data_IF_434090343395
#
_entry.id   IF_434090343395
#
_cell.length_a   1.000
_cell.length_b   1.000
_cell.length_c   1.000
_cell.angle_alpha   90.00
_cell.angle_beta   90.00
_cell.angle_gamma   90.00
#
_symmetry.space_group_name_H-M   'P 1'
#
loop_
_entity.id
_entity.type
_entity.pdbx_description
1 polymer ?
#
# COMPACT_ATOMS: atom_id res chain seq x y z
N UNK A 1 26.14 -34.75 44.05
CA UNK A 1 26.03 -33.48 43.73
C UNK A 1 26.41 -32.74 42.61
N UNK A 2 27.75 -33.10 42.25
CA UNK A 2 28.53 -32.07 41.12
C UNK A 2 27.83 -33.22 39.56
N UNK A 3 27.74 -34.58 39.52
CA UNK A 3 27.26 -35.11 38.70
C UNK A 3 25.85 -34.70 38.27
N UNK A 4 24.49 -34.98 38.90
CA UNK A 4 23.51 -34.44 38.84
C UNK A 4 23.51 -33.13 38.25
N UNK A 5 24.21 -31.96 38.85
CA UNK A 5 24.29 -30.55 38.34
C UNK A 5 24.32 -30.49 36.92
N UNK A 6 25.87 -30.92 36.84
CA UNK A 6 25.94 -31.08 35.31
C UNK A 6 25.39 -31.72 34.48
N UNK A 7 24.31 -32.73 34.87
CA UNK A 7 23.60 -33.46 33.59
C UNK A 7 22.37 -32.29 33.43
N UNK A 8 21.61 -31.78 34.60
CA UNK A 8 20.84 -30.60 34.87
C UNK A 8 21.15 -29.95 33.45
N UNK A 9 22.45 -29.06 33.63
CA UNK A 9 22.69 -27.65 33.52
C UNK A 9 22.64 -28.44 31.86
N UNK A 10 23.17 -29.23 31.48
CA UNK A 10 23.42 -30.17 30.29
C UNK A 10 21.70 -29.85 29.70
N UNK A 11 20.44 -30.35 30.49
CA UNK A 11 19.73 -30.75 29.99
C UNK A 11 18.32 -29.58 29.27
N UNK A 12 18.96 -28.88 30.44
CA UNK A 12 18.43 -27.36 30.10
C UNK A 12 18.73 -26.54 29.11
N UNK A 13 20.16 -26.67 28.60
CA UNK A 13 20.71 -25.90 27.37
C UNK A 13 20.11 -26.81 26.27
N UNK A 14 20.44 -28.30 26.44
CA UNK A 14 19.48 -28.66 25.20
C UNK A 14 18.22 -28.46 24.83
N UNK A 15 17.51 -28.10 25.85
CA UNK A 15 15.77 -28.16 26.18
C UNK A 15 16.01 -26.93 25.17
N UNK A 16 16.60 -25.64 25.91
CA UNK A 16 16.69 -24.60 25.95
C UNK A 16 17.12 -24.20 24.11
N UNK A 17 18.40 -24.96 23.45
CA UNK A 17 18.69 -24.86 22.18
C UNK A 17 17.13 -25.47 21.59
N UNK A 18 16.78 -26.95 21.50
CA UNK A 18 15.36 -27.02 20.83
C UNK A 18 14.48 -26.62 21.17
N UNK A 19 14.09 -25.68 21.58
CA UNK A 19 12.84 -24.73 21.65
C UNK A 19 13.85 -23.34 20.85
N UNK A 20 14.90 -22.78 21.30
CA UNK A 20 14.95 -21.61 20.86
C UNK A 20 15.55 -21.94 19.11
N UNK A 21 15.99 -22.73 18.78
CA UNK A 21 16.84 -23.07 17.54
C UNK A 21 15.45 -22.92 16.28
N UNK A 22 14.33 -23.72 16.85
CA UNK A 22 13.53 -23.54 15.41
C UNK A 22 12.58 -22.11 15.20
N UNK A 23 13.05 -21.17 17.12
CA UNK A 23 12.70 -20.00 16.57
C UNK A 23 13.82 -19.26 15.93
N UNK A 24 15.16 -19.22 16.01
CA UNK A 24 15.80 -18.27 15.75
C UNK A 24 16.49 -19.03 14.26
N UNK A 25 15.71 -19.73 13.79
CA UNK A 25 16.29 -20.23 12.38
C UNK A 25 15.13 -19.40 11.44
N UNK A 26 16.07 -18.80 10.54
CA UNK A 26 15.39 -17.72 9.68
C UNK A 26 14.25 -18.69 8.85
N UNK A 27 12.98 -18.27 8.86
CA UNK A 27 11.95 -18.78 7.97
C UNK A 27 12.71 -18.87 6.57
N UNK A 28 13.44 -19.09 5.77
CA UNK A 28 13.28 -19.29 4.29
C UNK A 28 12.20 -18.89 3.84
N UNK A 29 11.52 -17.71 3.61
CA UNK A 29 10.40 -17.71 2.79
C UNK A 29 10.77 -17.72 1.29
N UNK A 30 9.61 -19.28 0.54
CA UNK A 30 9.96 -19.39 -0.85
C UNK A 30 8.93 -18.43 -0.89
N UNK A 31 9.15 -17.91 -2.19
CA UNK A 31 7.90 -17.22 -3.42
C UNK A 31 7.70 -18.39 -4.87
N UNK A 32 6.58 -18.77 -4.68
CA UNK A 32 6.42 -19.91 -6.07
C UNK A 32 6.67 -19.08 -7.31
N UNK A 33 7.44 -19.53 -8.15
CA UNK A 33 7.61 -18.65 -9.61
C UNK A 33 6.68 -19.50 -10.38
N UNK A 34 5.89 -20.32 -10.40
CA UNK A 34 4.96 -20.73 -11.58
C UNK A 34 3.66 -19.70 -11.78
N UNK A 35 3.83 -19.77 -13.27
CA UNK A 35 2.76 -18.62 -13.74
C UNK A 35 1.50 -18.88 -12.93
N UNK A 36 0.14 -17.94 -12.62
CA UNK A 36 -0.66 -18.10 -12.52
C UNK A 36 -1.76 -17.36 -12.73
N UNK A 37 -3.00 -16.92 -12.78
CA UNK A 37 -3.91 -16.09 -13.06
C UNK A 37 -3.72 -14.62 -12.12
N UNK A 38 -4.45 -13.30 -12.30
CA UNK A 38 -4.49 -12.37 -11.33
C UNK A 38 -5.61 -13.29 -10.28
N UNK A 39 -5.19 -12.45 -8.98
CA UNK A 39 -5.60 -12.24 -7.93
C UNK A 39 -6.12 -11.61 -7.46
N UNK A 40 -7.39 -11.43 -6.69
CA UNK A 40 -8.62 -10.24 -6.46
C UNK A 40 -7.45 -9.48 -5.29
N UNK A 41 -7.01 -8.10 -4.90
CA UNK A 41 -6.73 -7.18 -4.03
C UNK A 41 -7.66 -6.15 -3.21
N UNK A 42 -7.29 -5.16 -2.71
CA UNK A 42 -7.70 -3.91 -2.55
C UNK A 42 -8.29 -3.37 -1.33
N UNK A 43 -8.68 -4.59 -0.01
CA UNK A 43 -9.10 -4.62 1.21
C UNK A 43 -8.17 -4.07 2.21
N UNK A 44 -7.96 -3.18 3.17
CA UNK A 44 -6.64 -3.09 4.15
C UNK A 44 -5.08 -3.35 3.83
N UNK A 45 -5.50 -2.01 2.57
CA UNK A 45 -3.94 -1.93 1.75
C UNK A 45 -3.66 -1.14 1.12
N UNK A 46 -2.78 -0.68 0.23
CA UNK A 46 -2.24 0.64 -0.39
C UNK A 46 -1.98 -0.33 -1.78
N UNK A 47 -2.34 0.25 -3.07
CA UNK A 47 -1.63 0.05 -4.14
C UNK A 47 -1.46 1.20 -5.08
N UNK A 48 -0.83 0.91 -6.42
CA UNK A 48 -0.65 1.50 -7.17
C UNK A 48 -0.74 1.32 -8.60
N UNK A 49 -1.89 1.97 -9.48
CA UNK A 49 -2.46 1.29 -10.73
C UNK A 49 -1.54 2.14 -12.02
N UNK A 50 -0.73 1.90 -12.15
CA UNK A 50 0.38 2.54 -13.69
C UNK A 50 -0.13 1.78 -14.39
N UNK A 51 -0.31 2.82 -15.65
CA UNK A 51 -0.59 2.28 -17.12
C UNK A 51 0.27 2.15 -17.81
N UNK A 52 1.22 1.25 -17.58
CA UNK A 52 2.08 0.53 -18.39
C UNK A 52 1.86 -0.97 -18.59
N UNK A 53 2.64 -1.28 -19.88
CA UNK A 53 3.29 -3.00 -20.01
C UNK A 53 4.30 -3.62 -19.44
N UNK A 54 5.74 -2.60 -19.17
CA UNK A 54 6.70 -2.54 -18.88
C UNK A 54 6.74 -2.68 -17.28
N UNK A 55 6.72 -3.86 -16.76
CA UNK A 55 6.91 -4.21 -15.60
C UNK A 55 8.22 -4.48 -15.29
N UNK A 56 9.51 -4.18 -15.89
CA UNK A 56 10.68 -4.32 -15.57
C UNK A 56 11.24 -2.43 -15.43
N UNK A 57 10.51 -1.97 -16.00
CA UNK A 57 10.78 -0.21 -16.13
C UNK A 57 10.59 -0.01 -14.27
N UNK A 58 8.95 -0.43 -14.16
CA UNK A 58 8.69 -0.52 -12.72
C UNK A 58 9.32 -0.55 -11.57
N UNK A 59 10.08 -1.57 -11.83
CA UNK A 59 10.64 -2.07 -10.70
C UNK A 59 12.02 -0.76 -10.87
N UNK A 60 12.26 -0.92 -12.06
CA UNK A 60 13.86 0.43 -11.79
C UNK A 60 13.31 1.11 -11.31
N UNK A 61 12.15 1.80 -11.28
CA UNK A 61 11.81 3.43 -11.08
C UNK A 61 11.37 3.17 -9.42
N UNK A 62 11.09 2.01 -8.83
CA UNK A 62 10.65 1.62 -7.31
C UNK A 62 12.18 1.34 -6.91
N UNK A 63 12.64 0.99 -7.30
CA UNK A 63 14.59 0.42 -6.72
C UNK A 63 13.97 -0.74 -5.64
N UNK A 64 13.22 -1.58 -5.28
CA UNK A 64 12.96 -2.71 -4.72
C UNK A 64 13.77 -3.15 -4.18
N UNK A 65 14.52 -3.47 -3.20
CA UNK A 65 15.19 -4.38 -2.75
C UNK A 65 15.08 -5.61 -2.69
N UNK A 66 15.96 -6.71 -3.33
CA UNK A 66 16.13 -7.59 -3.72
C UNK A 66 15.16 -8.63 -4.71
N UNK A 67 14.41 -7.50 -5.32
CA UNK A 67 13.03 -8.14 -6.60
C UNK A 67 13.92 -9.81 -6.47
N UNK A 68 12.25 -10.70 -6.57
CA UNK A 68 12.80 -11.95 -7.29
C UNK A 68 11.13 -11.76 -7.80
N UNK A 69 11.18 -13.17 -8.84
CA UNK A 69 9.82 -13.51 -9.88
C UNK A 69 9.15 -14.24 -8.77
N UNK A 70 7.68 -14.03 -8.85
CA UNK A 70 6.48 -14.62 -8.14
C UNK A 70 5.47 -14.75 -8.72
N UNK A 71 4.44 -15.67 -8.25
CA UNK A 71 3.01 -15.60 -9.09
C UNK A 71 2.60 -14.93 -8.26
N UNK A 72 1.01 -14.31 -8.98
CA UNK A 72 0.00 -13.72 -7.85
C UNK A 72 -0.40 -14.22 -6.58
N UNK A 73 -0.48 -15.57 -6.75
CA UNK A 73 -0.76 -16.20 -4.85
C UNK A 73 0.31 -15.81 -4.37
N UNK A 74 1.72 -16.29 -4.20
CA UNK A 74 2.55 -16.07 -3.71
C UNK A 74 2.70 -14.34 -3.09
N UNK A 75 2.45 -14.12 -4.47
CA UNK A 75 2.88 -12.07 -3.97
C UNK A 75 1.52 -11.49 -3.05
N UNK A 76 0.87 -11.70 -3.24
CA UNK A 76 -0.52 -11.04 -2.61
C UNK A 76 -0.82 -11.68 -1.62
N UNK A 77 -0.20 -12.64 -1.76
CA UNK A 77 -0.18 -13.26 -0.21
C UNK A 77 0.56 -12.95 0.62
N UNK A 78 1.86 -12.61 0.31
CA UNK A 78 2.69 -11.97 1.49
C UNK A 78 2.69 -10.65 1.85
N UNK A 79 1.91 -9.81 1.02
CA UNK A 79 1.82 -8.47 1.18
C UNK A 79 0.25 -8.72 2.25
N UNK A 80 -0.36 -9.21 2.52
CA UNK A 80 -1.54 -9.46 3.01
C UNK A 80 -1.01 -10.30 4.85
N UNK A 81 0.47 -11.14 4.70
CA UNK A 81 0.92 -11.57 5.76
C UNK A 81 1.30 -10.73 6.97
N UNK A 82 0.95 -11.22 7.92
CA UNK A 82 1.21 -10.07 8.87
C UNK A 82 2.80 -9.74 9.12
N UNK A 83 3.38 -10.43 9.02
CA UNK A 83 4.70 -10.37 9.09
C UNK A 83 5.72 -10.14 7.75
N UNK A 84 5.24 -10.33 6.81
CA UNK A 84 6.03 -9.89 5.44
C UNK A 84 5.06 -8.59 4.76
N UNK A 85 3.70 -8.44 5.39
CA UNK A 85 3.31 -7.15 4.64
C UNK A 85 3.86 -5.67 5.31
N UNK A 86 4.77 -6.12 5.89
CA UNK A 86 5.08 -4.86 6.97
C UNK A 86 6.01 -4.42 5.67
N UNK A 87 6.84 -4.86 5.08
CA UNK A 87 7.70 -4.51 4.01
C UNK A 87 8.18 -5.06 2.99
N UNK A 88 7.16 -5.89 2.40
CA UNK A 88 7.66 -6.58 1.09
C UNK A 88 5.99 -5.44 0.12
N UNK A 89 6.48 -5.62 -1.24
CA UNK A 89 5.62 -4.86 -2.24
C UNK A 89 5.57 -5.87 -3.25
N UNK A 90 4.44 -6.20 -3.99
CA UNK A 90 3.87 -7.15 -4.95
C UNK A 90 3.94 -6.15 -6.24
N UNK A 91 4.99 -6.77 -7.34
CA UNK A 91 4.50 -6.10 -8.58
C UNK A 91 3.83 -6.87 -9.41
N UNK A 92 2.71 -7.06 -9.95
CA UNK A 92 1.91 -7.91 -10.79
C UNK A 92 2.62 -7.83 -12.14
N UNK A 93 2.62 -8.84 -12.98
CA UNK A 93 2.61 -8.63 -14.85
C UNK A 93 1.25 -8.01 -14.84
N UNK A 94 1.54 -7.10 -15.99
CA UNK A 94 0.70 -6.56 -16.60
C UNK A 94 -1.05 -7.23 -17.10
N UNK A 95 -1.99 -6.82 -16.20
CA UNK A 95 -3.44 -6.97 -16.47
C UNK A 95 -3.76 -5.74 -17.44
N UNK A 96 -3.99 -6.19 -18.70
CA UNK A 96 -4.39 -4.96 -19.91
C UNK A 96 -3.56 -4.38 -20.77
N UNK A 97 -3.51 -2.62 -19.57
CA UNK A 97 -2.80 -1.79 -19.46
C UNK A 97 -1.90 -1.46 -18.63
N UNK A 98 -2.67 -2.10 -17.45
CA UNK A 98 -2.25 -1.59 -16.07
C UNK A 98 -1.16 -2.98 -15.22
N UNK A 99 0.30 -2.12 -14.84
CA UNK A 99 0.76 -2.98 -14.05
C UNK A 99 0.15 -2.59 -12.41
N UNK A 100 0.12 -3.36 -11.78
CA UNK A 100 -0.49 -3.06 -9.75
C UNK A 100 1.07 -3.16 -9.54
N UNK A 101 1.15 -1.98 -8.18
CA UNK A 101 2.06 -2.33 -7.06
C UNK A 101 1.45 -1.85 -6.00
N UNK A 102 1.45 -3.21 -5.87
CA UNK A 102 0.66 -3.76 -4.05
C UNK A 102 1.40 -4.18 -2.75
N UNK A 103 0.70 -3.10 -1.90
CA UNK A 103 1.60 -3.98 -0.34
C UNK A 103 1.20 -2.15 0.79
N UNK A 104 1.21 -2.78 1.63
CA UNK A 104 1.35 -1.48 2.72
C UNK A 104 2.70 -0.71 3.40
N UNK A 105 3.53 -1.75 2.56
CA UNK A 105 5.07 -0.48 2.71
C UNK A 105 5.06 -0.16 1.92
N UNK A 106 3.78 0.48 0.78
CA UNK A 106 4.19 1.44 0.24
C UNK A 106 4.02 3.13 0.78
N UNK A 107 4.89 4.16 0.53
CA UNK A 107 4.33 5.36 1.19
C UNK A 107 2.92 6.09 1.52
N UNK A 108 2.96 6.51 2.29
CA UNK A 108 1.90 7.27 2.50
C UNK A 108 1.37 8.58 3.23
N UNK A 109 0.64 9.36 2.98
CA UNK A 109 0.44 10.19 3.69
C UNK A 109 0.55 10.59 5.03
N UNK A 110 1.54 10.33 6.51
CA UNK A 110 1.37 10.22 7.32
C UNK A 110 0.67 11.46 7.70
N UNK A 111 0.98 12.63 7.81
CA UNK A 111 0.71 14.16 8.10
C UNK A 111 1.49 14.81 8.21
N UNK A 112 1.38 16.16 8.51
CA UNK A 112 2.79 17.57 8.19
C UNK A 112 3.51 17.29 9.47
N UNK A 113 3.89 16.17 10.28
CA UNK A 113 4.90 16.40 11.18
C UNK A 113 5.68 15.19 10.70
N UNK A 114 5.72 15.10 9.33
CA UNK A 114 6.45 13.80 8.39
C UNK A 114 6.66 14.53 7.21
N UNK A 115 8.14 13.82 6.70
CA UNK A 115 8.26 13.88 5.27
C UNK A 115 7.55 13.37 4.57
N UNK A 116 6.59 14.05 3.45
CA UNK A 116 6.08 13.75 2.29
C UNK A 116 6.82 12.79 1.39
N UNK A 117 6.67 11.31 1.97
CA UNK A 117 7.66 10.66 0.88
C UNK A 117 6.89 9.85 -0.25
N UNK A 118 4.96 10.18 -0.19
CA UNK A 118 4.78 9.37 -0.94
C UNK A 118 4.29 10.68 -2.27
N UNK A 119 4.38 11.76 -2.33
CA UNK A 119 3.90 12.56 -3.65
C UNK A 119 5.24 12.74 -4.20
N UNK A 120 6.58 12.97 -4.20
CA UNK A 120 7.92 12.55 -4.92
C UNK A 120 7.28 11.31 -5.76
N UNK A 121 7.19 10.00 -5.11
CA UNK A 121 7.35 8.92 -5.72
C UNK A 121 6.28 8.82 -6.81
N UNK A 122 5.06 9.52 -6.70
CA UNK A 122 4.11 9.79 -7.62
C UNK A 122 3.86 10.59 -8.77
N UNK A 123 5.02 11.44 -8.35
CA UNK A 123 5.51 12.31 -9.42
C UNK A 123 6.33 11.88 -10.07
N UNK A 124 7.74 10.69 -9.68
CA UNK A 124 8.82 10.30 -9.89
C UNK A 124 8.17 9.04 -11.23
N UNK A 125 7.17 8.71 -10.63
CA UNK A 125 6.41 7.77 -11.67
C UNK A 125 5.70 8.38 -12.68
N UNK A 126 5.14 9.31 -12.39
CA UNK A 126 4.54 9.93 -13.11
C UNK A 126 5.28 10.59 -14.17
N UNK A 127 6.50 11.01 -14.41
CA UNK A 127 7.57 11.41 -15.32
C UNK A 127 7.80 10.19 -16.46
N UNK A 128 7.72 9.15 -16.20
CA UNK A 128 7.48 7.81 -16.70
C UNK A 128 6.59 7.22 -17.45
N UNK A 129 5.71 7.42 -16.85
CA UNK A 129 4.48 6.68 -17.43
C UNK A 129 3.62 7.89 -17.14
N UNK A 130 2.33 7.57 -18.21
CA UNK A 130 1.24 8.93 -18.37
C UNK A 130 0.20 8.79 -17.47
N UNK A 131 -0.29 7.56 -17.07
CA UNK A 131 -1.64 7.49 -16.02
C UNK A 131 -0.97 7.03 -14.59
N UNK A 132 -0.32 7.27 -13.34
CA UNK A 132 -0.55 6.71 -12.18
C UNK A 132 -1.13 7.07 -11.39
N UNK A 133 -1.99 5.89 -10.48
CA UNK A 133 -2.83 6.35 -9.72
C UNK A 133 -2.62 5.73 -8.43
N UNK A 134 -2.92 6.19 -7.17
CA UNK A 134 -2.67 5.63 -6.06
C UNK A 134 -3.73 5.49 -5.02
N UNK A 135 -3.90 4.64 -4.41
CA UNK A 135 -5.24 4.48 -3.62
C UNK A 135 -4.49 3.66 -2.33
N UNK A 136 -4.98 3.98 -0.97
CA UNK A 136 -5.11 3.35 0.23
C UNK A 136 -6.58 2.95 1.06
N UNK A 137 -6.59 1.69 1.55
CA UNK A 137 -8.31 1.69 1.76
C UNK A 137 -7.41 0.90 3.11
N UNK A 138 -7.54 1.41 4.30
CA UNK A 138 -7.60 0.44 5.73
C UNK A 138 -8.37 1.27 7.06
N UNK A 139 -9.86 0.85 7.09
CA UNK A 139 -10.79 0.93 7.60
C UNK A 139 -10.90 0.78 9.48
N UNK A 140 -9.68 -0.27 9.95
CA UNK A 140 -9.65 -0.18 11.40
C UNK A 140 -8.88 0.67 11.86
N UNK A 141 -7.96 2.32 10.88
CA UNK A 141 -7.74 3.32 11.39
C UNK A 141 -8.37 4.31 10.64
N UNK A 142 -9.47 3.95 10.36
CA UNK A 142 -10.50 5.23 9.34
C UNK A 142 -8.89 5.94 8.27
N UNK A 143 -8.14 5.29 7.40
CA UNK A 143 -7.31 5.70 6.65
C UNK A 143 -7.99 5.56 5.38
N UNK A 144 -8.16 6.54 4.79
CA UNK A 144 -9.08 6.33 3.17
C UNK A 144 -7.74 7.91 1.97
N UNK A 145 -7.01 7.16 0.99
CA UNK A 145 -6.63 8.13 0.40
C UNK A 145 -6.24 7.41 -1.05
N UNK A 146 -6.48 8.56 -2.23
CA UNK A 146 -6.16 8.34 -3.70
C UNK A 146 -5.61 9.54 -4.00
N UNK A 147 -5.07 9.50 -5.12
CA UNK A 147 -4.21 10.21 -5.83
C UNK A 147 -3.80 9.74 -7.63
N UNK A 148 -4.29 10.81 -8.08
CA UNK A 148 -3.41 10.27 -9.70
C UNK A 148 -2.88 11.69 -10.17
N UNK A 149 -1.42 11.17 -11.29
CA UNK A 149 -0.96 11.64 -11.61
C UNK A 149 -1.24 11.31 -13.37
N UNK A 150 -1.52 12.38 -14.18
CA UNK A 150 -1.56 11.80 -15.74
C UNK A 150 -0.23 13.08 -15.89
N UNK A 151 0.31 12.58 -17.24
CA UNK A 151 1.30 12.92 -17.97
C UNK A 151 2.37 13.77 -17.25
N UNK A 152 3.00 13.21 -15.84
CA UNK A 152 3.54 13.96 -14.94
C UNK A 152 3.15 15.09 -14.13
N UNK A 153 1.62 15.35 -14.42
CA UNK A 153 0.65 16.33 -13.17
C UNK A 153 0.08 15.63 -12.47
N UNK A 154 0.25 16.25 -11.23
CA UNK A 154 -0.54 15.50 -9.97
C UNK A 154 -2.28 16.39 -10.28
N UNK A 155 -3.00 15.73 -10.86
CA UNK A 155 -4.41 15.78 -11.19
C UNK A 155 -5.14 16.24 -10.13
N UNK A 156 -5.05 15.41 -8.74
CA UNK A 156 -5.83 14.78 -7.58
C UNK A 156 -5.01 14.44 -6.52
N UNK A 157 -5.34 14.28 -5.51
CA UNK A 157 -5.03 13.79 -3.89
C UNK A 157 -5.35 13.93 -3.21
N UNK A 158 -6.17 13.48 -2.16
CA UNK A 158 -6.79 13.16 -1.34
C UNK A 158 -6.69 12.10 -0.25
N UNK A 159 -6.40 12.57 1.19
CA UNK A 159 -6.07 11.48 1.95
C UNK A 159 -6.74 12.38 3.51
N UNK A 160 -7.82 10.81 3.93
CA UNK A 160 -8.18 11.18 5.12
C UNK A 160 -7.73 10.11 6.19
N UNK A 161 -7.92 11.29 7.61
CA UNK A 161 -7.71 9.89 8.97
C UNK A 161 -8.61 10.56 10.48
N UNK A 162 -9.00 9.64 11.25
CA UNK A 162 -9.42 10.30 12.11
C UNK A 162 -8.69 11.42 12.70
N UNK A 163 -7.63 12.28 11.99
CA UNK A 163 -7.09 13.58 12.16
C UNK A 163 -7.95 14.56 11.33
N UNK A 164 -8.44 14.20 10.79
CA UNK A 164 -8.99 14.31 9.58
C UNK A 164 -7.89 15.16 7.56
N UNK A 165 -8.48 15.96 7.43
CA UNK A 165 -8.05 15.71 6.16
C UNK A 165 -6.75 16.41 6.02
N UNK A 166 -5.36 15.06 5.54
CA UNK A 166 -4.06 15.30 5.41
C UNK A 166 -4.20 15.40 4.17
N UNK A 167 -4.41 15.37 2.68
CA UNK A 167 -4.21 16.02 1.50
C UNK A 167 -5.78 16.78 0.63
N UNK A 168 -5.98 17.28 0.10
CA UNK A 168 -6.85 17.65 -1.01
C UNK A 168 -6.53 18.48 -1.38
N UNK A 169 -5.50 18.75 -2.59
CA UNK A 169 -5.11 19.02 -3.69
C UNK A 169 -5.82 18.60 -5.21
N UNK A 170 -5.77 19.52 -5.95
CA UNK A 170 -6.68 19.15 -7.36
C UNK A 170 -7.82 19.64 -7.43
N UNK A 171 -8.63 19.83 -8.05
CA UNK A 171 -10.15 19.82 -8.49
C UNK A 171 -10.83 18.63 -7.96
N UNK A 172 -12.10 18.25 -7.61
CA UNK A 172 -12.98 16.77 -7.79
C UNK A 172 -13.02 16.40 -8.25
N UNK A 173 -12.60 15.33 -8.83
CA UNK A 173 -13.09 14.71 -10.08
C UNK A 173 -14.41 14.81 -10.44
N UNK A 174 -15.23 14.49 -11.70
CA UNK A 174 -16.12 13.54 -12.10
C UNK A 174 -16.50 12.45 -11.55
N UNK A 175 -15.65 11.37 -11.14
CA UNK A 175 -15.82 9.90 -10.95
C UNK A 175 -16.01 9.86 -9.77
N UNK A 176 -15.29 10.70 -8.41
CA UNK A 176 -15.74 11.22 -7.25
C UNK A 176 -17.18 11.43 -6.80
N UNK A 177 -17.33 13.06 -7.75
CA UNK A 177 -18.75 13.34 -7.50
C UNK A 177 -20.29 12.57 -7.85
N UNK A 178 -20.04 11.47 -8.64
CA UNK A 178 -20.65 10.34 -9.07
C UNK A 178 -20.57 9.36 -8.25
N UNK A 179 -20.17 9.31 -6.97
CA UNK A 179 -19.70 8.49 -5.92
C UNK A 179 -20.67 8.96 -5.05
N UNK A 180 -20.87 10.34 -4.87
CA UNK A 180 -21.18 11.30 -3.77
C UNK A 180 -19.95 11.40 -3.15
N UNK A 181 -19.03 11.75 -2.94
CA UNK A 181 -17.83 11.95 -2.42
C UNK A 181 -17.59 13.49 -2.71
N UNK A 182 -18.51 14.19 -2.54
CA UNK A 182 -18.91 15.81 -2.05
C UNK A 182 -18.04 16.09 -0.90
N UNK A 183 -16.83 15.81 -1.00
CA UNK A 183 -16.30 16.44 0.15
C UNK A 183 -16.04 18.20 1.04
N UNK A 184 -17.28 18.04 0.99
CA UNK A 184 -17.40 19.09 1.43
C UNK A 184 -17.17 19.65 2.77
N UNK A 185 -16.35 20.36 2.96
CA UNK A 185 -16.42 21.26 4.32
C UNK A 185 -17.77 22.00 4.59
N UNK A 186 -18.78 21.09 4.86
CA UNK A 186 -20.29 21.60 5.08
C UNK A 186 -19.43 23.27 5.99
N UNK A 187 -18.98 23.95 5.64
CA UNK A 187 -19.08 25.24 6.62
C UNK A 187 -19.91 25.39 7.71
N UNK A 188 -19.21 25.39 9.01
CA UNK A 188 -20.95 25.32 9.93
C UNK A 188 -21.00 26.42 10.02
N UNK A 189 -22.53 26.57 10.32
CA UNK A 189 -23.37 28.04 9.89
C UNK A 189 -22.89 29.21 10.89
N UNK A 190 -22.05 29.98 9.98
CA UNK A 190 -21.40 31.11 11.11
C UNK A 190 -22.02 31.82 12.32
N UNK A 191 -21.41 31.54 13.04
CA UNK A 191 -21.89 32.01 14.35
C UNK A 191 -23.03 31.13 15.39
N UNK A 192 -23.08 29.93 14.74
CA UNK A 192 -23.32 28.72 15.72
C UNK A 192 -22.17 27.76 16.59
N UNK A 193 -22.53 27.81 17.71
CA UNK A 193 -21.52 26.80 18.71
C UNK A 193 -22.10 25.36 18.92
N UNK A 194 -21.20 23.91 19.12
CA UNK A 194 -20.97 22.92 18.96
C UNK A 194 -21.06 22.52 17.59
N UNK A 195 -21.91 21.18 17.46
CA UNK A 195 -22.07 20.10 16.73
C UNK A 195 -22.23 20.27 15.26
N UNK A 196 -22.87 21.74 15.30
CA UNK A 196 -23.92 22.50 14.38
C UNK A 196 -23.03 24.03 13.38
N UNK A 197 -21.71 23.91 13.93
CA UNK A 197 -20.75 25.24 13.62
C UNK A 197 -19.79 24.62 13.23
N UNK A 198 -19.39 23.44 13.19
CA UNK A 198 -18.07 22.45 12.42
C UNK A 198 -18.31 22.39 11.21
N UNK A 199 -16.95 21.94 10.26
CA UNK A 199 -16.90 21.54 9.34
C UNK A 199 -17.54 19.77 8.82
N UNK A 200 -18.81 19.70 8.35
CA UNK A 200 -19.07 17.93 8.09
C UNK A 200 -18.14 17.90 7.01
N UNK A 201 -17.44 17.01 7.31
CA UNK A 201 -16.78 16.17 6.11
C UNK A 201 -17.47 14.65 6.22
N UNK A 202 -18.20 14.65 5.27
CA UNK A 202 -18.45 13.06 4.70
C UNK A 202 -17.40 12.27 4.32
N UNK A 203 -17.29 11.13 5.63
CA UNK A 203 -15.99 10.32 5.61
C UNK A 203 -16.47 9.90 4.55
N UNK A 204 -15.24 9.21 3.38
CA UNK A 204 -14.97 8.21 2.54
C UNK A 204 -15.14 6.44 3.21
N UNK A 205 -15.43 5.62 2.93
CA UNK A 205 -15.58 3.84 3.08
C UNK A 205 -14.61 3.41 1.88
N UNK A 206 -14.55 2.05 2.31
CA UNK A 206 -13.92 1.20 1.78
C UNK A 206 -14.30 1.09 0.26
N UNK A 207 -15.47 0.88 0.29
CA UNK A 207 -16.21 0.65 -1.22
C UNK A 207 -15.77 2.04 -1.71
N UNK A 208 -16.07 2.91 -1.72
CA UNK A 208 -15.81 4.38 -2.02
C UNK A 208 -13.95 4.58 -2.75
N UNK A 209 -13.46 4.19 -2.19
CA UNK A 209 -12.17 3.67 -2.68
C UNK A 209 -11.79 2.68 -4.39
N UNK A 210 -12.26 1.50 -3.94
CA UNK A 210 -12.46 0.13 -4.59
C UNK A 210 -13.30 1.20 -6.00
N UNK A 211 -14.51 1.53 -5.46
CA UNK A 211 -15.45 1.86 -6.80
C UNK A 211 -14.79 3.07 -7.63
N UNK A 212 -13.88 4.18 -6.65
CA UNK A 212 -13.29 4.87 -7.96
C UNK A 212 -11.40 4.65 -8.51
N UNK A 213 -11.41 3.03 -7.81
CA UNK A 213 -10.16 2.60 -8.82
C UNK A 213 -10.79 1.95 -10.00
N UNK A 214 -12.25 1.34 -9.65
CA UNK A 214 -12.98 0.34 -10.90
C UNK A 214 -13.49 1.57 -11.75
N UNK A 215 -13.51 3.18 -11.73
CA UNK A 215 -13.64 4.20 -12.79
C UNK A 215 -12.38 4.77 -13.24
N UNK A 216 -11.35 4.86 -12.77
CA UNK A 216 -10.37 5.29 -13.06
C UNK A 216 -9.19 4.20 -13.76
N UNK A 217 -9.00 3.22 -13.53
CA UNK A 217 -8.13 1.93 -14.32
C UNK A 217 -9.20 0.73 -14.30
N UNK A 218 -8.53 -0.05 -12.76
CA UNK A 218 -9.54 -1.54 -13.18
C UNK A 218 -10.01 -1.78 -11.75
N UNK A 219 -11.39 -2.84 -11.52
CA UNK A 219 -11.74 -3.41 -10.17
C UNK A 219 -10.85 -3.87 -9.71
N UNK A 220 -9.81 -4.03 -8.34
CA UNK A 220 -8.79 -4.57 -7.95
C UNK A 220 -9.46 -6.25 -7.26
N UNK A 221 -10.76 -5.82 -7.06
CA UNK A 221 -12.04 -7.27 -6.59
C UNK A 221 -11.98 -8.00 -7.48
N UNK A 222 -11.82 -7.86 -8.82
CA UNK A 222 -12.20 -8.46 -9.92
C UNK A 222 -11.23 -9.01 -10.70
N UNK A 223 -9.95 -8.78 -10.85
CA UNK A 223 -9.13 -8.93 -11.28
C UNK A 223 -8.86 -10.71 -12.31
N UNK A 224 -9.39 -11.60 -11.59
CA UNK A 224 -9.88 -12.88 -12.07
C UNK A 224 -10.61 -13.26 -13.27
N UNK A 225 -11.35 -12.12 -13.41
CA UNK A 225 -11.89 -12.00 -15.01
C UNK A 225 -11.22 -11.53 -16.02
N UNK A 226 -10.28 -11.64 -15.93
CA UNK A 226 -9.43 -10.97 -16.59
C UNK A 226 -9.20 -11.85 -17.88
N UNK A 227 -9.18 -11.45 -19.18
CA UNK A 227 -8.97 -12.16 -20.06
C UNK A 227 -7.11 -12.38 -20.44
N UNK A 228 -6.23 -12.21 -18.99
CA UNK A 228 -5.16 -12.29 -19.12
C UNK A 228 -4.58 -13.56 -19.07
N UNK A 229 -3.34 -13.71 -20.19
CA UNK A 229 -2.77 -15.00 -19.64
C UNK A 229 -1.75 -15.37 -18.11
N UNK A 230 -1.92 -16.52 -17.75
CA UNK A 230 -1.04 -16.72 -16.83
C UNK A 230 0.29 -15.84 -16.88
N UNK A 231 0.76 -15.45 -15.74
CA UNK A 231 2.33 -14.54 -15.39
C UNK A 231 3.09 -14.63 -14.12
N UNK A 232 4.50 -14.05 -14.56
CA UNK A 232 4.97 -13.52 -12.90
C UNK A 232 5.06 -12.20 -12.80
N UNK A 233 4.80 -11.86 -11.59
CA UNK A 233 5.34 -10.39 -11.22
C UNK A 233 6.39 -10.36 -10.34
N UNK A 234 6.74 -9.79 -9.73
CA UNK A 234 8.24 -9.62 -8.94
C UNK A 234 7.73 -9.38 -7.23
N UNK A 235 8.08 -9.95 -6.35
CA UNK A 235 8.06 -9.41 -4.97
C UNK A 235 9.58 -9.13 -4.43
N UNK A 236 9.60 -7.74 -3.58
CA UNK A 236 10.80 -7.20 -3.03
C UNK A 236 10.17 -6.47 -1.51
N UNK A 237 11.28 -6.32 -1.10
CA UNK A 237 11.62 -5.30 0.60
C UNK A 237 10.90 -3.82 -0.19
N UNK A 238 10.74 -3.23 0.56
CA UNK A 238 10.20 -1.63 0.27
C UNK A 238 12.16 -0.82 0.33
N UNK A 239 12.40 0.03 0.09
CA UNK A 239 13.04 0.45 -0.11
C UNK A 239 13.40 1.60 1.48
N UNK A 240 14.42 1.40 2.51
CA UNK A 240 14.38 2.01 3.45
C UNK A 240 13.58 3.46 3.64
N UNK A 241 14.23 4.23 2.41
CA UNK A 241 14.05 5.30 2.26
C UNK A 241 12.25 5.87 2.24
N UNK A 242 11.55 4.68 2.20
CA UNK A 242 9.86 4.68 2.24
C UNK A 242 9.71 4.91 3.49
N UNK A 243 10.25 4.49 4.53
CA UNK A 243 10.24 4.57 6.01
C UNK A 243 9.18 6.46 6.41
N UNK A 244 8.45 6.51 6.74
CA UNK A 244 8.32 7.68 7.59
C UNK A 244 9.40 8.15 8.71
N UNK A 245 9.38 9.45 8.11
CA UNK A 245 10.62 10.44 8.98
C UNK A 245 9.80 11.64 9.14
N UNK A 246 10.28 11.77 10.96
CA UNK A 246 9.90 13.19 11.23
C UNK A 246 10.57 14.27 10.94
N UNK A 247 9.62 15.76 10.42
CA UNK A 247 10.38 16.26 10.22
C UNK A 247 11.41 17.48 11.27
N UNK A 248 12.69 17.27 11.03
CA UNK A 248 13.50 18.06 12.09
C UNK A 248 12.58 19.09 12.39
N UNK A 249 12.77 19.73 13.62
CA UNK A 249 12.23 21.25 13.58
C UNK A 249 14.00 21.62 13.97
N UNK A 250 14.01 22.63 12.70
CA UNK A 250 14.72 23.81 12.21
C UNK A 250 14.86 24.50 14.08
N UNK A 251 15.81 24.44 14.95
CA UNK A 251 16.14 25.03 15.89
C UNK A 251 16.54 26.70 15.99
#
# INVERSE_FOLDING_TARGET
MLITLAILLSLTVAIAGCILAPRIRERRVVFDATPDRPVPFGLKMAWLAIRTRDTARVLDVLGLVNPRPCNWNSGIGSVYDDHLGENHIFVSPPVDEWTFVVGLALPYPVGPRFVDKCTPLLLELGRQFPDVQYFFSYPLIDFFAWARVRDGNLVRAFAISEEGAIWNKGKITPEERGLGLKLFELRGVRGRKGDAGGEIILYPTEEHVLRLASRWSLDPTRLEAAPVPAGLGYIGAAPAKWNPELMRKTA
#
